data_IF_397864830834
#
_entry.id   IF_397864830834
#
_cell.length_a   1.000
_cell.length_b   1.000
_cell.length_c   1.000
_cell.angle_alpha   90.00
_cell.angle_beta   90.00
_cell.angle_gamma   90.00
#
_symmetry.space_group_name_H-M   'P 1'
#
loop_
_entity.id
_entity.type
_entity.pdbx_description
1 polymer ?
#
# COMPACT_ATOMS: atom_id res chain seq x y z
N UNK A 1 -3.97 15.84 3.45
CA UNK A 1 -3.01 14.95 3.44
C UNK A 1 -2.10 14.44 2.41
N UNK A 2 -0.78 14.51 2.28
CA UNK A 2 0.06 14.13 1.61
C UNK A 2 0.17 12.57 0.96
N UNK A 3 0.16 12.42 -0.07
CA UNK A 3 0.64 11.03 -1.06
C UNK A 3 1.13 10.34 0.17
N UNK A 4 2.68 10.77 0.47
CA UNK A 4 3.51 10.10 1.44
C UNK A 4 2.59 9.24 2.59
N UNK A 5 2.08 10.64 3.57
CA UNK A 5 1.08 10.33 4.56
C UNK A 5 0.31 9.28 4.58
N UNK A 6 -0.25 9.16 3.34
CA UNK A 6 -1.10 7.92 2.72
C UNK A 6 -0.37 6.71 2.82
N UNK A 7 0.54 6.42 2.06
CA UNK A 7 1.01 5.57 1.77
C UNK A 7 1.63 4.89 3.20
N UNK A 8 2.42 5.37 3.83
CA UNK A 8 2.84 5.29 5.06
C UNK A 8 1.74 4.34 6.44
N UNK A 9 0.22 5.03 6.04
CA UNK A 9 -0.70 4.78 6.90
C UNK A 9 -1.23 3.45 6.07
N UNK A 10 -1.26 3.33 5.13
CA UNK A 10 -1.78 2.18 4.09
C UNK A 10 -0.59 0.97 4.22
N UNK A 11 0.59 1.21 4.30
CA UNK A 11 1.46 0.31 4.92
C UNK A 11 1.40 -0.39 6.24
N UNK A 12 1.24 0.77 7.23
CA UNK A 12 1.27 0.44 8.69
C UNK A 12 -0.20 -0.32 8.79
N UNK A 13 -1.20 0.09 8.46
CA UNK A 13 -2.40 -0.93 8.28
C UNK A 13 -2.34 -2.44 7.71
N UNK A 14 -1.77 -2.68 6.72
CA UNK A 14 -1.70 -3.73 5.76
C UNK A 14 -0.61 -4.62 6.83
N UNK A 15 0.67 -4.19 7.69
CA UNK A 15 1.58 -5.05 7.94
C UNK A 15 0.20 -5.36 9.50
N UNK A 16 -0.05 -4.36 10.30
CA UNK A 16 -0.92 -5.05 10.94
C UNK A 16 -1.83 -5.93 11.08
N UNK A 17 -3.00 -5.76 9.75
CA UNK A 17 -3.49 -6.63 9.07
C UNK A 17 -2.96 -7.91 9.24
N UNK A 18 -1.80 -8.30 8.66
CA UNK A 18 -1.50 -9.49 8.00
C UNK A 18 -0.35 -10.45 9.48
N UNK A 19 -0.39 -9.05 10.76
CA UNK A 19 0.67 -9.95 11.93
C UNK A 19 -0.96 -9.94 12.59
N UNK A 20 -2.28 -9.86 12.33
CA UNK A 20 -3.54 -10.83 12.74
C UNK A 20 -3.83 -11.42 12.90
N UNK A 21 -3.79 -12.07 11.22
CA UNK A 21 -4.51 -12.60 10.12
C UNK A 21 -3.43 -14.00 10.15
N UNK A 22 -1.61 -14.16 10.62
CA UNK A 22 -1.30 -14.88 11.07
C UNK A 22 -1.53 -15.65 12.22
N UNK A 23 -1.67 -14.79 13.45
CA UNK A 23 -2.17 -14.96 14.40
C UNK A 23 -3.20 -16.27 14.05
N UNK A 24 -4.78 -15.31 13.62
CA UNK A 24 -5.64 -15.71 13.66
C UNK A 24 -5.69 -17.46 13.10
N UNK A 25 -4.98 -17.47 11.80
CA UNK A 25 -4.83 -18.83 10.72
C UNK A 25 -4.16 -19.68 11.77
N UNK A 26 -2.87 -19.72 12.33
CA UNK A 26 -2.35 -20.51 13.28
C UNK A 26 -3.34 -21.51 14.31
N UNK A 27 -4.41 -20.64 14.57
CA UNK A 27 -5.40 -21.10 15.48
C UNK A 27 -6.62 -21.65 14.33
N UNK A 28 -6.88 -21.28 13.41
CA UNK A 28 -8.17 -21.19 12.80
C UNK A 28 -7.52 -21.91 11.47
N UNK A 29 -7.87 -23.74 11.21
CA UNK A 29 -6.97 -23.92 10.03
C UNK A 29 -8.10 -25.00 9.50
N UNK A 30 -9.29 -24.75 9.57
CA UNK A 30 -10.59 -25.36 9.15
C UNK A 30 -10.51 -25.29 7.09
N UNK A 31 -11.39 -25.61 6.28
CA UNK A 31 -11.85 -25.44 4.96
C UNK A 31 -12.40 -23.80 4.78
N UNK A 32 -12.86 -22.99 5.80
CA UNK A 32 -13.57 -22.07 6.08
C UNK A 32 -12.68 -20.92 5.97
N UNK A 33 -11.71 -21.29 6.74
CA UNK A 33 -10.46 -19.97 6.82
C UNK A 33 -9.68 -20.13 5.52
N UNK A 34 -9.14 -21.22 4.71
CA UNK A 34 -8.78 -21.01 3.50
C UNK A 34 -9.38 -20.66 2.70
N UNK A 35 -10.71 -20.86 2.33
CA UNK A 35 -11.87 -20.36 1.65
C UNK A 35 -11.55 -18.60 2.06
N UNK A 36 -11.80 -17.93 3.30
CA UNK A 36 -11.38 -16.52 3.52
C UNK A 36 -9.80 -16.11 2.96
N UNK A 37 -8.93 -16.87 3.28
CA UNK A 37 -7.84 -16.41 2.95
C UNK A 37 -7.94 -16.54 1.24
N UNK A 38 -8.10 -17.42 0.53
CA UNK A 38 -8.17 -17.25 -0.89
C UNK A 38 -8.68 -15.85 -1.33
N UNK A 39 -10.65 -15.70 -0.71
CA UNK A 39 -10.94 -15.77 -1.72
C UNK A 39 -11.13 -13.54 -1.57
N UNK A 40 -10.86 -13.20 0.12
CA UNK A 40 -10.63 -12.23 0.21
C UNK A 40 -9.55 -11.34 1.11
N UNK A 41 -8.85 -12.61 1.98
CA UNK A 41 -7.38 -11.69 2.29
C UNK A 41 -6.28 -11.61 1.19
N UNK A 42 -6.29 -12.46 0.60
CA UNK A 42 -5.17 -12.49 -0.59
C UNK A 42 -5.21 -11.66 -1.39
N UNK A 43 -6.49 -11.14 -1.80
CA UNK A 43 -6.75 -10.16 -2.90
C UNK A 43 -6.72 -8.89 -2.37
N UNK A 44 -6.99 -8.92 -1.20
CA UNK A 44 -6.94 -7.64 -0.55
C UNK A 44 -5.37 -7.17 -0.18
N UNK A 45 -4.69 -8.04 0.71
CA UNK A 45 -3.70 -7.84 0.65
C UNK A 45 -2.48 -7.49 -0.90
N UNK A 46 -2.80 -8.06 -2.04
CA UNK A 46 -2.29 -7.79 -3.44
C UNK A 46 -2.57 -6.19 -3.91
N UNK A 47 -4.08 -6.08 -3.50
CA UNK A 47 -4.34 -4.63 -3.48
C UNK A 47 -3.72 -3.42 -3.32
N UNK A 48 -3.37 -3.84 -1.83
CA UNK A 48 -3.18 -2.85 -0.90
C UNK A 48 -1.43 -2.66 -1.44
N UNK A 49 -1.00 -3.89 -1.15
CA UNK A 49 0.85 -3.56 -1.99
C UNK A 49 0.53 -3.27 -3.31
N UNK A 50 -0.63 -3.28 -4.54
CA UNK A 50 -0.33 -2.21 -5.70
C UNK A 50 -0.51 -0.67 -4.95
N UNK A 51 -1.55 -0.82 -4.25
CA UNK A 51 -1.89 0.86 -3.91
C UNK A 51 -0.27 1.82 -3.36
N UNK A 52 -0.02 0.96 -2.16
CA UNK A 52 1.19 1.38 -1.91
C UNK A 52 2.32 1.65 -2.93
N UNK A 53 2.76 0.79 -4.20
CA UNK A 53 3.15 1.15 -5.26
C UNK A 53 2.62 2.22 -5.82
N UNK A 54 1.78 2.06 -6.29
CA UNK A 54 1.24 3.52 -6.89
C UNK A 54 1.33 4.77 -6.53
N UNK A 55 1.13 4.67 -4.91
CA UNK A 55 1.63 6.01 -3.95
C UNK A 55 3.16 6.25 -4.07
N UNK A 56 3.59 5.25 -4.22
CA UNK A 56 5.17 5.54 -4.44
C UNK A 56 5.48 6.37 -5.51
N UNK A 57 5.02 6.06 -6.87
CA UNK A 57 4.98 6.57 -8.07
C UNK A 57 4.59 7.97 -8.01
N UNK A 58 3.16 7.80 -7.64
CA UNK A 58 2.66 9.21 -7.44
C UNK A 58 3.50 10.61 -6.73
N UNK A 59 4.34 10.23 -5.43
CA UNK A 59 5.22 10.58 -4.75
C UNK A 59 6.56 11.39 -5.65
N UNK A 60 6.62 10.22 -6.50
CA UNK A 60 8.43 10.92 -7.15
C UNK A 60 7.46 11.49 -8.18
N UNK A 61 6.54 11.55 -9.02
CA UNK A 61 6.31 12.10 -10.06
C UNK A 61 5.84 13.61 -9.61
N UNK A 62 5.18 13.89 -8.20
CA UNK A 62 4.76 15.43 -8.12
C UNK A 62 6.24 16.13 -7.22
N UNK A 63 7.44 14.74 -7.33
CA UNK A 63 8.50 15.66 -6.97
C UNK A 63 9.28 16.13 -7.90
N UNK A 64 9.03 15.53 -8.67
CA UNK A 64 9.72 15.70 -10.19
C UNK A 64 8.88 17.21 -10.85
N UNK A 65 7.59 17.02 -11.07
CA UNK A 65 7.10 18.44 -11.17
C UNK A 65 7.17 19.64 -10.93
N UNK A 66 7.20 19.46 -9.15
CA UNK A 66 7.91 20.68 -8.43
C UNK A 66 9.35 21.05 -8.53
N UNK A 67 10.66 19.98 -8.85
CA UNK A 67 11.52 20.59 -9.31
C UNK A 67 11.68 21.22 -10.77
N UNK A 68 10.73 20.80 -11.67
CA UNK A 68 10.49 21.41 -13.05
C UNK A 68 10.39 22.92 -12.67
N UNK A 69 9.12 22.81 -12.25
CA UNK A 69 8.57 24.23 -11.98
C UNK A 69 9.14 25.25 -11.16
N UNK A 70 10.27 24.92 -10.10
CA UNK A 70 11.20 25.62 -9.45
C UNK A 70 12.37 25.68 -10.05
N UNK A 71 12.63 25.51 -10.96
CA UNK A 71 14.32 25.86 -12.17
C UNK A 71 13.80 26.73 -12.66
N UNK A 72 14.18 28.33 -12.18
CA UNK A 72 14.50 29.28 -12.91
C UNK A 72 14.67 29.36 -14.36
N UNK A 73 15.24 28.36 -14.73
CA UNK A 73 15.58 27.91 -16.23
C UNK A 73 14.88 27.49 -17.12
N UNK A 74 13.89 26.94 -16.37
CA UNK A 74 12.86 26.15 -17.19
C UNK A 74 12.12 26.89 -18.68
N UNK A 75 12.37 28.16 -18.71
CA UNK A 75 11.82 28.99 -19.67
C UNK A 75 13.05 30.00 -20.51
N UNK A 76 13.64 29.17 -21.41
CA UNK A 76 14.75 29.54 -22.06
C UNK A 76 14.92 28.48 -23.21
#
# INVERSE_FOLDING_TARGET
MSVEGGRQRLYGALKEFRMKWTESESQWKDPASQMLAKKYVQPLEDGAKAAIHAMEAMRDLIARIRSECNDPNSIQ
#
